data_IF_361562177658
#
_entry.id   IF_361562177658
#
_cell.length_a   1.000
_cell.length_b   1.000
_cell.length_c   1.000
_cell.angle_alpha   90.00
_cell.angle_beta   90.00
_cell.angle_gamma   90.00
#
_symmetry.space_group_name_H-M   'P 1'
#
loop_
_entity.id
_entity.type
_entity.pdbx_description
1 polymer ?
#
# COMPACT_ATOMS: atom_id res chain seq x y z
N UNK A 1 -19.22 -26.75 -10.06
CA UNK A 1 -18.12 -26.62 -8.95
C UNK A 1 -17.44 -25.46 -9.12
N UNK A 2 -17.04 -24.59 -8.22
CA UNK A 2 -16.16 -23.03 -8.45
C UNK A 2 -14.61 -23.21 -8.71
N UNK A 3 -13.78 -23.42 -9.52
CA UNK A 3 -12.39 -23.29 -9.58
C UNK A 3 -11.90 -22.71 -8.56
N UNK A 4 -11.10 -23.52 -7.71
CA UNK A 4 -10.32 -22.41 -6.21
C UNK A 4 -9.85 -21.34 -7.45
N UNK A 5 -9.38 -20.37 -6.81
CA UNK A 5 -8.37 -19.29 -6.97
C UNK A 5 -6.99 -19.92 -7.28
N UNK A 6 -6.64 -19.03 -8.01
CA UNK A 6 -4.72 -19.09 -8.17
C UNK A 6 -4.26 -18.51 -6.85
N UNK A 7 -2.40 -18.51 -7.35
CA UNK A 7 -1.91 -17.67 -6.06
C UNK A 7 -2.18 -16.02 -6.46
N UNK A 8 -2.26 -15.67 -7.75
CA UNK A 8 -2.56 -14.60 -8.09
C UNK A 8 -3.68 -13.82 -7.99
N UNK A 9 -4.92 -15.02 -8.03
CA UNK A 9 -6.22 -13.90 -7.89
C UNK A 9 -6.27 -14.06 -6.27
N UNK A 10 -5.46 -14.78 -5.81
CA UNK A 10 -5.66 -14.97 -4.03
C UNK A 10 -4.74 -13.35 -3.45
N UNK A 11 -3.76 -13.23 -4.40
CA UNK A 11 -2.61 -12.31 -4.04
C UNK A 11 -3.41 -10.66 -4.49
N UNK A 12 -3.97 -10.50 -5.54
CA UNK A 12 -5.04 -9.54 -5.86
C UNK A 12 -5.91 -9.40 -4.98
N UNK A 13 -6.90 -10.42 -4.40
CA UNK A 13 -8.17 -10.40 -3.21
C UNK A 13 -7.35 -9.92 -1.88
N UNK A 14 -6.16 -10.44 -1.65
CA UNK A 14 -5.05 -10.13 -0.27
C UNK A 14 -4.69 -8.57 -0.63
N UNK A 15 -4.74 -7.87 -1.50
CA UNK A 15 -4.76 -6.61 -1.48
C UNK A 15 -6.37 -5.65 -1.36
N UNK A 16 -7.01 -6.66 -1.75
CA UNK A 16 -7.90 -5.70 -2.00
C UNK A 16 -9.13 -6.05 -0.74
N UNK A 17 -8.55 -6.38 0.09
CA UNK A 17 -9.42 -6.86 1.70
C UNK A 17 -8.52 -6.16 2.31
N UNK A 18 -6.95 -6.49 2.14
CA UNK A 18 -6.10 -5.20 2.80
C UNK A 18 -6.97 -3.52 2.92
N UNK A 19 -6.71 -2.89 1.51
CA UNK A 19 -7.38 -1.80 1.45
C UNK A 19 -8.71 -1.44 1.99
N UNK A 20 -9.57 -2.70 1.88
CA UNK A 20 -10.89 -2.58 2.36
C UNK A 20 -11.17 -2.54 3.96
N UNK A 21 -10.22 -3.56 4.84
CA UNK A 21 -9.45 -3.19 5.66
C UNK A 21 -9.11 -2.01 6.79
N UNK A 22 -8.42 -1.14 6.13
CA UNK A 22 -7.68 0.11 6.52
C UNK A 22 -8.92 1.75 6.15
N UNK A 23 -9.74 1.20 4.75
CA UNK A 23 -10.60 2.49 4.23
C UNK A 23 -11.87 2.09 5.47
N UNK A 24 -12.40 0.85 5.60
CA UNK A 24 -13.98 0.73 6.05
C UNK A 24 -14.72 1.24 4.96
N UNK A 25 -15.92 1.91 5.96
CA UNK A 25 -16.92 2.30 4.51
C UNK A 25 -17.24 3.63 4.05
N UNK A 26 -15.78 3.85 4.28
CA UNK A 26 -15.24 5.39 3.38
C UNK A 26 -14.81 5.14 1.97
N UNK A 27 -14.47 3.81 1.78
CA UNK A 27 -13.72 3.74 0.21
C UNK A 27 -12.70 4.27 0.12
N UNK A 28 -12.07 4.62 1.24
CA UNK A 28 -10.71 5.96 1.08
C UNK A 28 -9.76 5.35 2.33
N UNK A 29 -8.30 6.06 2.14
CA UNK A 29 -7.73 6.22 2.71
C UNK A 29 -7.16 7.18 3.50
N UNK A 30 -7.78 8.03 4.96
CA UNK A 30 -7.35 8.98 5.41
C UNK A 30 -5.80 9.09 5.50
N UNK A 31 -5.15 10.05 5.84
CA UNK A 31 -3.98 9.77 6.54
C UNK A 31 -3.23 8.80 7.46
N UNK A 32 -4.02 8.88 8.79
CA UNK A 32 -3.82 8.08 9.70
C UNK A 32 -4.33 6.21 9.52
N UNK A 33 -5.05 6.29 8.12
CA UNK A 33 -5.60 4.93 7.90
C UNK A 33 -4.25 4.57 6.75
N UNK A 34 -3.24 5.19 6.18
CA UNK A 34 -2.24 4.98 5.18
C UNK A 34 -1.03 4.66 6.59
N UNK A 35 -1.48 5.57 7.54
CA UNK A 35 -0.40 5.54 8.28
C UNK A 35 -0.45 3.66 9.42
N UNK A 36 -1.70 3.54 9.47
CA UNK A 36 -1.63 2.24 10.19
C UNK A 36 -1.77 1.30 9.48
N UNK A 37 -1.89 1.10 8.03
CA UNK A 37 -1.89 0.22 7.23
C UNK A 37 -0.17 -0.10 6.99
N UNK A 38 0.66 1.32 6.56
CA UNK A 38 1.99 1.22 6.12
C UNK A 38 2.87 0.34 7.68
N UNK A 39 2.38 0.83 8.87
CA UNK A 39 3.07 0.48 10.34
C UNK A 39 2.88 -1.25 10.36
N UNK A 40 1.54 -1.42 9.78
CA UNK A 40 0.96 -2.99 10.28
C UNK A 40 1.25 -3.82 8.61
N UNK A 41 1.37 -3.31 7.72
CA UNK A 41 1.31 -4.37 6.36
C UNK A 41 2.53 -4.30 5.83
N UNK A 42 3.60 -3.61 6.14
CA UNK A 42 5.25 -3.01 5.78
C UNK A 42 6.04 -2.88 6.66
N UNK A 43 5.90 -3.11 7.98
CA UNK A 43 6.50 -2.93 8.96
C UNK A 43 7.92 -2.72 8.87
N UNK A 44 8.85 -3.37 8.29
CA UNK A 44 10.28 -3.32 6.84
C UNK A 44 10.57 -2.42 6.64
N UNK A 45 9.61 -1.19 5.71
CA UNK A 45 9.72 -0.37 5.42
C UNK A 45 9.55 0.89 5.78
N UNK A 46 8.99 0.74 6.92
CA UNK A 46 8.76 1.83 8.42
C UNK A 46 9.70 1.94 8.89
N UNK A 47 10.23 0.92 9.52
CA UNK A 47 11.30 0.64 10.85
C UNK A 47 12.77 1.44 10.63
N UNK A 48 13.24 1.56 8.85
CA UNK A 48 14.12 1.98 8.50
C UNK A 48 13.70 3.44 7.94
N UNK A 49 12.36 3.82 7.99
CA UNK A 49 12.29 5.43 7.96
C UNK A 49 12.68 6.22 9.00
N UNK A 50 13.80 7.14 8.60
CA UNK A 50 14.24 7.84 9.89
C UNK A 50 13.83 9.20 9.35
N UNK A 51 12.43 9.60 8.19
CA UNK A 51 11.96 11.13 7.95
C UNK A 51 11.23 10.66 8.88
N UNK A 52 10.58 12.08 9.53
CA UNK A 52 9.46 11.80 9.87
C UNK A 52 8.37 12.41 9.23
N UNK A 53 8.85 13.27 8.28
CA UNK A 53 8.12 13.88 6.88
C UNK A 53 7.79 12.56 5.90
N UNK A 54 8.43 11.61 6.09
CA UNK A 54 7.92 10.18 4.80
C UNK A 54 6.63 10.49 4.69
N UNK A 55 6.16 10.00 5.61
CA UNK A 55 4.02 9.95 5.31
C UNK A 55 3.92 11.02 4.73
N UNK A 56 4.08 11.96 4.77
CA UNK A 56 3.29 13.19 4.57
C UNK A 56 3.62 13.12 2.89
N UNK A 57 4.99 13.04 2.66
CA UNK A 57 5.41 13.05 0.95
C UNK A 57 4.74 11.63 0.41
N UNK A 58 4.43 10.72 0.86
CA UNK A 58 4.24 9.70 0.67
C UNK A 58 2.00 9.97 0.11
N UNK A 59 1.75 10.53 1.12
CA UNK A 59 0.09 10.49 0.98
C UNK A 59 0.11 12.08 0.09
N UNK A 60 1.16 12.78 0.02
CA UNK A 60 1.21 13.86 -1.29
C UNK A 60 1.55 13.26 -2.64
N UNK A 61 2.28 12.35 -2.68
CA UNK A 61 2.25 11.36 -4.20
C UNK A 61 1.42 10.56 -4.28
N UNK A 62 0.72 10.35 -3.23
CA UNK A 62 -0.71 9.23 -3.90
C UNK A 62 -1.76 9.98 -3.99
N UNK A 63 -2.21 11.06 -3.27
CA UNK A 63 -3.32 11.81 -3.04
C UNK A 63 -3.42 12.29 -4.57
N UNK A 64 -3.71 12.66 -5.33
CA UNK A 64 -4.04 12.78 -6.87
C UNK A 64 -5.28 14.09 -6.93
N UNK A 65 -6.06 13.94 -6.04
CA UNK A 65 -6.83 14.62 -5.98
C UNK A 65 -6.95 16.38 -4.80
N UNK A 66 -5.39 15.94 -4.49
CA UNK A 66 -5.16 17.00 -3.19
C UNK A 66 -6.36 17.09 -2.10
N UNK A 67 -7.46 16.16 -1.94
CA UNK A 67 -8.70 16.34 -0.79
C UNK A 67 -8.27 15.80 0.54
N UNK A 68 -6.83 14.92 0.51
CA UNK A 68 -6.56 14.57 1.49
C UNK A 68 -7.12 12.80 1.80
N UNK A 69 -7.25 12.20 0.61
CA UNK A 69 -7.78 11.00 0.78
C UNK A 69 -7.17 10.08 -0.60
N UNK A 70 -7.09 8.88 -0.40
CA UNK A 70 -6.13 7.87 -0.93
C UNK A 70 -6.89 6.84 -1.17
N UNK A 71 -7.57 6.62 -2.63
CA UNK A 71 -8.50 5.45 -3.25
C UNK A 71 -7.32 4.58 -3.53
N UNK A 72 -8.20 3.23 -3.89
CA UNK A 72 -7.51 2.08 -3.82
C UNK A 72 -6.16 2.31 -5.04
N UNK A 73 -6.94 2.68 -6.14
CA UNK A 73 -5.24 3.05 -7.36
C UNK A 73 -4.17 4.16 -6.83
N UNK A 74 -4.69 4.62 -5.97
CA UNK A 74 -3.54 5.09 -5.08
C UNK A 74 -2.67 4.28 -3.97
N UNK A 75 -3.25 3.52 -3.16
CA UNK A 75 -2.96 2.33 -2.79
C UNK A 75 -2.01 1.40 -3.58
N UNK A 76 -2.67 1.36 -4.64
CA UNK A 76 -2.35 -0.25 -5.88
C UNK A 76 -1.01 0.58 -6.23
N UNK A 77 -0.72 1.32 -6.10
CA UNK A 77 -0.13 2.13 -7.11
C UNK A 77 1.43 2.31 -5.83
N UNK A 78 1.13 2.88 -4.29
CA UNK A 78 2.34 2.41 -3.65
C UNK A 78 2.88 1.07 -3.43
N UNK A 79 1.70 0.14 -3.38
CA UNK A 79 2.56 -1.48 -3.36
C UNK A 79 3.52 -1.81 -4.61
N UNK A 80 2.51 -1.30 -5.75
CA UNK A 80 3.64 -1.31 -7.29
C UNK A 80 4.73 -0.81 -6.94
N UNK A 81 5.03 1.00 -6.18
CA UNK A 81 6.40 1.03 -6.24
C UNK A 81 7.20 0.32 -5.16
N UNK A 82 6.67 0.24 -4.37
CA UNK A 82 7.10 -0.80 -3.18
C UNK A 82 7.87 -2.00 -3.65
N UNK A 83 6.90 -2.96 -4.47
CA UNK A 83 7.68 -4.36 -5.32
C UNK A 83 8.17 -3.67 -6.04
N UNK A 84 8.37 -3.13 -7.11
CA UNK A 84 9.40 -2.76 -8.13
C UNK A 84 10.73 -2.44 -7.59
N UNK A 85 10.97 -1.79 -6.24
CA UNK A 85 12.01 -1.25 -5.71
C UNK A 85 12.22 -2.54 -4.46
N UNK A 86 11.75 -3.39 -4.28
CA UNK A 86 12.13 -4.47 -3.69
C UNK A 86 12.90 -5.51 -4.67
N UNK A 87 12.67 -5.35 -5.97
CA UNK A 87 12.86 -6.52 -7.11
C UNK A 87 14.25 -6.03 -7.35
N UNK A 88 14.48 -4.70 -7.69
CA UNK A 88 15.01 -3.55 -8.34
C UNK A 88 16.31 -4.19 -7.26
N UNK A 89 16.32 -3.98 -5.84
CA UNK A 89 17.39 -4.50 -4.92
C UNK A 89 17.74 -5.74 -4.59
N UNK A 90 16.89 -6.82 -5.26
CA UNK A 90 16.96 -8.01 -5.21
C UNK A 90 17.50 -8.99 -6.05
N UNK A 91 17.14 -7.95 -7.89
CA UNK A 91 17.80 -8.38 -8.96
C UNK A 91 19.77 -7.56 -9.02
N UNK A 92 19.66 -6.44 -7.88
CA UNK A 92 21.13 -6.14 -7.96
C UNK A 92 22.25 -6.71 -6.93
N UNK A 93 21.74 -7.32 -5.93
CA UNK A 93 22.23 -7.84 -4.43
C UNK A 93 21.97 -9.19 -4.17
N UNK A 94 21.20 -10.15 -4.94
CA UNK A 94 20.87 -11.68 -4.55
C UNK A 94 21.47 -11.78 -6.58
#
# INVERSE_FOLDING_TARGET
PAAMPSQMEHAMETLMFTFHKYAGDKNHLSKEDLRALMEKGVPGFLENQRDPMALDKIMKDLDQCRDGKVGFQGFFSLVAGLTIACNDYFVVHM
#
